data_IF_513031962158
#
_entry.id   IF_513031962158
#
_cell.length_a   1.000
_cell.length_b   1.000
_cell.length_c   1.000
_cell.angle_alpha   90.00
_cell.angle_beta   90.00
_cell.angle_gamma   90.00
#
_symmetry.space_group_name_H-M   'P 1'
#
loop_
_entity.id
_entity.type
_entity.pdbx_description
1 polymer ?
#
# COMPACT_ATOMS: atom_id res chain seq x y z
N UNK A 1 -31.80 5.86 10.04
CA UNK A 1 -30.27 6.33 8.73
C UNK A 1 -30.54 5.99 7.08
N UNK A 2 -30.65 6.78 6.69
CA UNK A 2 -31.07 6.52 5.09
C UNK A 2 -29.79 5.50 4.62
N UNK A 3 -30.47 5.09 3.36
CA UNK A 3 -29.28 3.75 2.62
C UNK A 3 -28.52 4.75 2.35
N UNK A 4 -28.13 5.92 1.38
CA UNK A 4 -27.17 6.95 1.53
C UNK A 4 -25.89 7.31 2.30
N UNK A 5 -26.58 7.58 3.70
CA UNK A 5 -26.05 7.91 4.63
C UNK A 5 -25.23 6.38 5.30
N UNK A 6 -25.58 5.64 5.15
CA UNK A 6 -25.20 4.65 5.73
C UNK A 6 -23.80 4.10 4.63
N UNK A 7 -23.97 3.76 2.92
CA UNK A 7 -22.90 4.05 2.19
C UNK A 7 -22.13 4.92 2.11
N UNK A 8 -22.50 6.41 2.59
CA UNK A 8 -21.48 6.81 3.11
C UNK A 8 -20.56 6.96 4.00
N UNK A 9 -21.50 6.61 5.53
CA UNK A 9 -20.41 6.23 6.54
C UNK A 9 -19.36 4.88 6.07
N UNK A 10 -19.99 4.10 5.13
CA UNK A 10 -19.19 2.86 4.90
C UNK A 10 -17.93 3.37 3.98
N UNK A 11 -17.54 4.31 3.17
CA UNK A 11 -17.01 5.00 2.31
C UNK A 11 -16.15 5.37 3.60
N UNK A 12 -16.15 6.12 4.92
CA UNK A 12 -15.54 6.86 5.48
C UNK A 12 -14.55 5.44 6.27
N UNK A 13 -15.39 4.51 6.89
CA UNK A 13 -15.04 3.16 7.42
C UNK A 13 -14.21 2.79 6.16
N UNK A 14 -14.14 2.16 5.12
CA UNK A 14 -12.85 2.27 4.12
C UNK A 14 -12.06 2.89 4.27
N UNK A 15 -12.15 4.23 4.20
CA UNK A 15 -10.61 4.88 4.62
C UNK A 15 -9.67 4.53 5.56
N UNK A 16 -10.48 4.64 6.61
CA UNK A 16 -10.36 4.33 7.79
C UNK A 16 -9.25 3.12 7.95
N UNK A 17 -9.79 1.94 7.30
CA UNK A 17 -9.37 0.44 6.99
C UNK A 17 -7.99 0.47 6.61
N UNK A 18 -7.52 1.47 5.77
CA UNK A 18 -6.69 1.81 5.51
C UNK A 18 -5.23 1.79 6.63
N UNK A 19 -5.42 1.93 7.54
CA UNK A 19 -4.47 2.59 8.60
C UNK A 19 -4.22 0.90 9.22
N UNK A 20 -4.42 0.24 9.07
CA UNK A 20 -4.79 -1.45 9.67
C UNK A 20 -3.89 -2.45 8.96
N UNK A 21 -2.69 -3.61 9.59
CA UNK A 21 -2.41 -4.32 8.36
C UNK A 21 -3.25 -5.70 8.80
N UNK A 22 -3.32 -6.06 7.46
CA UNK A 22 -4.16 -7.70 6.61
C UNK A 22 -2.77 -8.60 6.73
N UNK A 23 -1.59 -8.69 7.57
CA UNK A 23 -1.06 -9.65 7.49
C UNK A 23 -0.64 -10.14 8.79
N UNK A 24 -1.32 -9.85 10.04
CA UNK A 24 -1.08 -9.58 11.59
C UNK A 24 -2.22 -10.73 11.87
N UNK A 25 -2.26 -11.82 12.53
CA UNK A 25 -3.59 -12.20 13.84
C UNK A 25 -3.79 -11.43 14.65
N UNK A 26 -5.08 -10.73 15.14
CA UNK A 26 -5.99 -11.43 13.95
C UNK A 26 -6.18 -9.70 12.79
N UNK A 27 -6.48 -10.56 11.65
CA UNK A 27 -6.26 -9.31 10.27
C UNK A 27 -7.23 -7.78 10.90
N UNK A 28 -6.02 -6.83 11.16
CA UNK A 28 -6.53 -5.32 10.98
C UNK A 28 -7.22 -4.98 12.45
N UNK A 29 -6.13 -5.92 13.31
CA UNK A 29 -6.31 -5.48 15.00
C UNK A 29 -5.25 -4.72 15.10
N UNK A 30 -4.06 -4.38 14.48
CA UNK A 30 -3.01 -3.30 14.79
C UNK A 30 -2.61 -2.63 13.70
N UNK A 31 -2.46 -1.58 13.91
CA UNK A 31 -1.66 -0.48 12.80
C UNK A 31 -0.70 -0.92 12.36
N UNK A 32 -0.76 -0.26 10.55
CA UNK A 32 0.48 -0.93 9.70
C UNK A 32 1.55 -0.14 10.23
N UNK A 33 1.71 0.77 10.81
CA UNK A 33 3.69 1.38 11.31
C UNK A 33 3.49 1.09 12.35
N UNK A 34 2.99 -0.13 13.68
CA UNK A 34 3.31 -0.27 14.27
C UNK A 34 3.69 -1.29 13.99
N UNK A 35 3.28 -2.35 13.11
CA UNK A 35 3.94 -4.08 12.49
C UNK A 35 5.14 -3.52 11.38
N UNK A 36 5.31 -2.72 11.28
CA UNK A 36 5.92 -2.20 10.49
C UNK A 36 7.62 -1.60 10.83
N UNK A 37 7.24 -1.21 12.23
CA UNK A 37 8.37 -1.04 13.45
C UNK A 37 8.73 -2.54 13.72
N UNK A 38 8.05 -2.81 13.99
CA UNK A 38 8.33 -4.47 14.56
C UNK A 38 8.99 -5.30 13.28
N UNK A 39 8.93 -5.38 12.33
CA UNK A 39 8.91 -5.56 10.69
C UNK A 39 10.87 -5.35 10.87
N UNK A 40 10.68 -4.22 10.95
CA UNK A 40 12.41 -3.64 10.93
C UNK A 40 13.09 -3.74 12.12
N UNK A 41 12.50 -3.75 13.78
CA UNK A 41 13.44 -4.60 15.08
C UNK A 41 13.73 -6.04 14.28
N UNK A 42 12.49 -6.77 14.26
CA UNK A 42 13.31 -8.31 14.08
C UNK A 42 14.02 -8.42 13.28
N UNK A 43 14.10 -7.88 12.14
CA UNK A 43 14.81 -7.93 10.82
C UNK A 43 16.31 -6.92 10.87
N UNK A 44 16.32 -6.81 12.31
CA UNK A 44 17.78 -5.72 12.77
C UNK A 44 17.51 -4.51 12.16
N UNK A 45 16.99 -4.37 11.27
CA UNK A 45 16.85 -2.93 10.31
C UNK A 45 17.13 -1.63 10.99
N UNK A 46 17.90 -0.90 11.29
CA UNK A 46 17.64 0.84 11.98
C UNK A 46 17.47 1.40 11.12
N UNK A 47 16.58 2.45 11.68
CA UNK A 47 16.39 3.92 10.99
C UNK A 47 17.14 4.88 11.80
N UNK A 48 17.74 5.72 11.17
CA UNK A 48 18.51 6.50 11.92
C UNK A 48 17.26 7.89 12.57
N UNK A 49 17.82 8.60 13.20
CA UNK A 49 17.15 9.66 13.57
C UNK A 49 16.79 10.86 12.48
N UNK A 50 17.55 11.24 11.53
CA UNK A 50 17.58 11.83 9.93
C UNK A 50 16.26 11.15 9.31
N UNK A 51 15.92 9.79 9.22
CA UNK A 51 15.26 9.24 8.37
C UNK A 51 13.60 8.87 8.96
N UNK A 52 13.56 8.77 10.31
CA UNK A 52 12.59 9.30 11.11
C UNK A 52 11.27 9.85 10.20
N UNK A 53 11.53 10.88 10.08
CA UNK A 53 10.25 12.25 9.58
C UNK A 53 10.30 11.99 7.82
N UNK A 54 11.20 11.20 6.92
CA UNK A 54 10.79 11.04 5.88
C UNK A 54 9.97 9.42 5.86
N UNK A 55 10.17 8.51 6.92
CA UNK A 55 9.68 7.37 7.28
C UNK A 55 8.05 7.78 7.42
N UNK A 56 7.92 8.60 8.47
CA UNK A 56 7.00 9.27 8.62
C UNK A 56 5.72 9.66 7.36
N UNK A 57 6.40 10.64 6.75
CA UNK A 57 6.29 11.06 5.35
C UNK A 57 5.58 9.95 4.95
N UNK A 58 6.46 9.01 4.39
CA UNK A 58 6.55 7.56 3.26
C UNK A 58 5.20 7.04 3.89
N UNK A 59 5.12 6.74 5.35
CA UNK A 59 3.72 6.17 5.68
C UNK A 59 2.64 6.65 5.82
N UNK A 60 2.84 7.90 5.51
CA UNK A 60 1.73 8.95 5.35
C UNK A 60 1.17 8.48 4.16
N UNK A 61 1.85 8.95 2.52
CA UNK A 61 1.34 8.71 0.98
C UNK A 61 1.36 7.50 1.14
N UNK A 62 1.76 6.29 2.21
CA UNK A 62 1.47 4.63 1.56
C UNK A 62 -0.10 4.72 2.16
N UNK A 63 -0.19 5.04 3.13
CA UNK A 63 -2.05 5.63 3.59
C UNK A 63 -3.00 5.89 2.64
N UNK A 64 -2.57 7.14 1.96
CA UNK A 64 -2.79 7.78 0.63
C UNK A 64 -2.93 6.93 -0.34
N UNK A 65 -2.22 6.19 -0.85
CA UNK A 65 -2.17 5.22 -1.96
C UNK A 65 -3.24 4.22 -1.64
N UNK A 66 -3.24 3.76 -0.22
CA UNK A 66 -4.22 2.81 0.19
C UNK A 66 -5.76 3.02 -0.11
N UNK A 67 -5.77 4.56 0.49
CA UNK A 67 -7.36 5.02 0.34
C UNK A 67 -7.42 4.79 -0.84
N UNK A 68 -6.43 5.31 -2.15
CA UNK A 68 -6.63 5.50 -3.11
C UNK A 68 -7.12 3.95 -3.76
N UNK A 69 -6.54 3.46 -4.21
CA UNK A 69 -6.63 1.81 -3.90
C UNK A 69 -7.76 1.26 -3.46
N UNK A 70 -8.20 1.59 -2.64
CA UNK A 70 -9.84 1.57 -2.12
C UNK A 70 -11.05 1.75 -2.90
N UNK A 71 -10.33 3.21 -3.27
CA UNK A 71 -11.24 3.92 -4.46
C UNK A 71 -11.38 3.46 -5.63
N UNK A 72 -10.05 3.08 -6.05
CA UNK A 72 -10.06 2.22 -7.69
C UNK A 72 -10.51 0.81 -7.49
N UNK A 73 -10.60 0.29 -6.52
CA UNK A 73 -11.29 -1.66 -6.05
C UNK A 73 -12.34 -0.72 -6.35
N UNK A 74 -13.33 -0.09 -5.54
CA UNK A 74 -14.55 0.14 -5.59
C UNK A 74 -15.65 0.61 -6.51
N UNK A 75 -13.90 1.78 -7.90
CA UNK A 75 -15.17 1.73 -8.74
C UNK A 75 -15.51 0.79 -10.00
N UNK A 76 -14.58 -0.29 -9.96
CA UNK A 76 -15.08 -1.57 -10.89
C UNK A 76 -16.08 -2.41 -10.08
N UNK A 77 -16.45 -2.22 -9.13
CA UNK A 77 -17.69 -2.88 -8.13
C UNK A 77 -19.07 -1.79 -8.53
N UNK A 78 -18.61 -0.80 -8.73
CA UNK A 78 -19.55 0.08 -8.66
C UNK A 78 -20.27 0.45 -10.34
N UNK A 79 -19.01 0.06 -11.06
CA UNK A 79 -19.45 -0.16 -12.65
C UNK A 79 -20.62 -1.32 -12.46
N UNK A 80 -20.52 -2.76 -11.87
CA UNK A 80 -21.69 -3.48 -12.07
C UNK A 80 -23.32 -3.22 -10.80
N UNK A 81 -22.38 -2.42 -10.25
CA UNK A 81 -23.70 -2.17 -8.97
C UNK A 81 -23.41 -0.73 -8.57
N UNK A 82 -24.15 0.38 -9.33
CA UNK A 82 -24.00 1.51 -9.71
C UNK A 82 -24.37 2.17 -7.53
N UNK A 83 -25.33 1.79 -6.94
CA UNK A 83 -25.69 2.14 -5.66
C UNK A 83 -24.17 1.99 -4.78
N UNK A 84 -23.11 1.52 -5.21
CA UNK A 84 -21.93 2.03 -4.23
C UNK A 84 -21.10 3.44 -4.98
N UNK A 85 -21.65 3.97 -5.85
CA UNK A 85 -21.02 5.01 -6.15
C UNK A 85 -21.31 6.06 -4.79
N UNK A 86 -22.35 5.89 -3.60
CA UNK A 86 -22.35 6.83 -2.51
C UNK A 86 -21.33 6.35 -1.50
N UNK A 87 -20.36 5.20 -1.45
CA UNK A 87 -19.43 5.23 -0.86
C UNK A 87 -18.42 6.65 -0.79
N UNK A 88 -18.17 7.23 -2.47
CA UNK A 88 -17.17 8.09 -3.06
C UNK A 88 -17.12 9.03 -1.93
N UNK A 89 -18.40 9.21 -1.56
CA UNK A 89 -18.84 11.03 -0.59
C UNK A 89 -18.08 10.52 0.75
N UNK A 90 -17.98 8.91 0.98
CA UNK A 90 -17.44 8.76 2.33
C UNK A 90 -15.85 9.51 2.42
N UNK A 91 -15.29 8.79 1.44
CA UNK A 91 -13.80 9.21 0.40
C UNK A 91 -13.31 10.72 0.69
N UNK A 92 -14.32 11.23 -0.54
CA UNK A 92 -14.33 12.74 -0.55
C UNK A 92 -14.12 13.48 1.08
N UNK A 93 -14.84 12.97 2.13
CA UNK A 93 -14.48 13.85 3.24
C UNK A 93 -13.41 13.28 3.52
N UNK A 94 -13.22 12.25 3.83
CA UNK A 94 -11.59 11.97 4.49
C UNK A 94 -10.72 12.42 3.40
N UNK A 95 -10.84 12.92 2.07
CA UNK A 95 -9.86 13.61 1.45
C UNK A 95 -9.35 14.87 1.49
N UNK A 96 -10.75 15.73 1.53
CA UNK A 96 -10.87 16.89 2.39
C UNK A 96 -10.11 17.01 3.37
N UNK A 97 -10.45 16.59 4.73
CA UNK A 97 -9.51 16.86 5.83
C UNK A 97 -8.46 15.85 5.81
N UNK A 98 -8.12 15.58 4.84
CA UNK A 98 -6.87 14.29 5.26
C UNK A 98 -5.85 15.03 6.13
N UNK A 99 -5.24 15.82 6.55
CA UNK A 99 -4.38 15.76 7.61
C UNK A 99 -5.05 16.11 9.05
N UNK A 100 -6.44 16.57 9.02
CA UNK A 100 -7.10 16.38 10.46
C UNK A 100 -7.64 14.78 10.41
N UNK A 101 -7.85 14.25 9.31
CA UNK A 101 -8.11 12.73 9.84
C UNK A 101 -6.84 11.87 9.86
N UNK A 102 -5.55 12.01 9.68
CA UNK A 102 -4.20 11.19 9.87
C UNK A 102 -3.69 11.73 11.24
N UNK A 103 -4.93 12.94 11.95
CA UNK A 103 -4.36 13.30 13.35
C UNK A 103 -4.91 12.89 14.26
N UNK A 104 -6.50 12.67 13.49
CA UNK A 104 -7.31 11.87 14.53
C UNK A 104 -7.14 10.22 15.47
N UNK A 105 -7.05 9.77 13.46
CA UNK A 105 -6.74 8.00 13.23
C UNK A 105 -5.40 7.96 14.06
N UNK A 106 -4.32 8.76 14.42
CA UNK A 106 -3.25 8.73 14.64
C UNK A 106 -3.24 8.91 16.73
N UNK A 107 -4.01 9.49 16.90
CA UNK A 107 -4.06 9.92 18.27
C UNK A 107 -3.81 8.50 19.52
N UNK A 108 -3.33 8.59 20.48
CA UNK A 108 -3.49 7.90 21.29
C UNK A 108 -5.07 7.31 21.88
N UNK A 109 -4.98 6.22 21.83
CA UNK A 109 -5.92 5.48 22.53
C UNK A 109 -6.47 5.09 20.89
N UNK A 110 -6.42 5.47 19.17
CA UNK A 110 -7.24 5.32 18.34
C UNK A 110 -6.04 3.84 17.56
N UNK A 111 -5.66 3.05 18.68
CA UNK A 111 -4.57 2.00 17.91
C UNK A 111 -3.17 2.82 16.98
N UNK A 112 -2.71 3.72 17.06
CA UNK A 112 -1.37 4.50 16.73
C UNK A 112 -0.99 5.21 17.38
N UNK A 113 0.18 5.34 17.34
CA UNK A 113 1.53 6.38 17.93
C UNK A 113 1.67 8.02 16.89
N UNK A 114 0.96 9.15 17.78
CA UNK A 114 1.46 10.05 17.30
C UNK A 114 2.96 10.67 16.59
N UNK A 115 4.05 9.67 16.52
CA UNK A 115 5.09 10.09 16.58
C UNK A 115 5.52 9.34 14.87
N UNK A 116 4.38 9.12 14.23
CA UNK A 116 4.33 9.11 12.94
C UNK A 116 4.16 9.51 12.10
N UNK A 117 3.50 10.93 12.25
CA UNK A 117 2.56 12.10 11.47
C UNK A 117 3.91 12.82 11.25
N UNK A 118 4.48 13.10 9.56
CA UNK A 118 5.63 14.30 9.26
C UNK A 118 5.02 15.55 9.63
N UNK A 119 6.29 15.79 10.19
CA UNK A 119 5.76 17.22 11.02
C UNK A 119 5.56 18.70 9.96
N UNK A 120 6.12 18.45 8.64
CA UNK A 120 4.96 19.06 7.64
C UNK A 120 3.19 18.67 7.18
N UNK A 121 2.87 18.03 7.86
CA UNK A 121 1.73 17.44 7.10
C UNK A 121 0.65 17.90 7.02
N UNK A 122 0.35 19.38 7.49
CA UNK A 122 -0.78 20.04 7.16
C UNK A 122 -0.39 20.81 5.98
N UNK A 123 0.64 21.27 5.72
CA UNK A 123 1.01 22.01 4.52
C UNK A 123 1.27 20.63 3.40
N UNK A 124 1.79 19.69 3.53
CA UNK A 124 2.18 18.73 2.54
C UNK A 124 0.67 17.94 1.83
N UNK A 125 -0.21 18.33 2.85
CA UNK A 125 -1.43 17.34 2.45
C UNK A 125 -2.50 18.36 2.60
N UNK A 126 -1.71 19.79 2.20
CA UNK A 126 -3.40 21.07 1.44
C UNK A 126 -4.38 20.24 0.21
N UNK A 127 -4.59 21.18 0.13
CA UNK A 127 -5.45 21.11 -1.31
C UNK A 127 -4.84 20.71 -2.59
N UNK A 128 -3.51 21.40 -2.80
CA UNK A 128 -2.74 21.48 -3.74
C UNK A 128 -2.10 19.92 -3.76
N UNK A 129 -1.59 19.70 -2.34
CA UNK A 129 -0.15 18.73 -2.05
C UNK A 129 -1.54 17.38 -2.50
N UNK A 130 -2.23 17.25 -1.68
CA UNK A 130 -3.31 16.51 -1.77
C UNK A 130 -3.78 15.98 -3.88
N UNK A 131 -4.08 17.16 -4.29
CA UNK A 131 -4.62 16.92 -5.80
C UNK A 131 -3.44 16.69 -6.27
N UNK A 132 -1.70 16.89 -6.13
CA UNK A 132 -0.53 16.52 -6.76
C UNK A 132 -0.59 14.99 -6.69
N UNK A 133 -0.78 14.88 -5.45
CA UNK A 133 -0.24 13.33 -5.11
C UNK A 133 -1.65 12.10 -5.63
N UNK A 134 -2.78 12.67 -5.71
CA UNK A 134 -3.65 11.70 -6.45
C UNK A 134 -3.45 11.92 -8.10
N UNK A 135 -3.71 13.01 -8.62
CA UNK A 135 -2.91 12.85 -10.00
C UNK A 135 -1.86 11.64 -10.32
N UNK A 136 -0.88 11.94 -9.31
CA UNK A 136 0.08 11.07 -9.73
C UNK A 136 -0.63 9.61 -9.91
N UNK A 137 -0.74 9.27 -8.92
CA UNK A 137 -1.90 7.95 -8.88
C UNK A 137 -2.21 7.78 -10.16
N UNK A 138 -3.23 8.41 -10.55
CA UNK A 138 -4.14 8.70 -11.75
C UNK A 138 -3.63 8.58 -12.75
N UNK A 139 -2.16 8.89 -12.82
CA UNK A 139 -1.29 9.42 -14.49
C UNK A 139 -0.81 7.55 -14.54
N UNK A 140 -0.37 6.88 -12.85
CA UNK A 140 0.46 5.61 -12.84
C UNK A 140 -0.82 4.24 -13.55
N UNK A 141 -1.74 4.83 -12.85
CA UNK A 141 -3.23 4.04 -12.85
C UNK A 141 -3.60 3.72 -14.45
N UNK A 142 -3.83 5.31 -14.75
CA UNK A 142 -3.59 5.13 -16.69
C UNK A 142 -3.17 4.54 -17.88
N UNK A 143 -1.93 4.34 -17.28
CA UNK A 143 -0.78 4.12 -17.61
C UNK A 143 -0.75 2.26 -17.89
N UNK A 144 -1.25 2.00 -16.91
CA UNK A 144 -1.11 0.22 -16.82
C UNK A 144 -2.24 -0.01 -17.03
N UNK A 145 -4.01 0.66 -17.08
CA UNK A 145 -4.89 0.16 -17.99
C UNK A 145 -4.65 0.13 -19.32
N UNK A 146 -4.08 0.72 -19.61
CA UNK A 146 -3.64 0.52 -21.04
C UNK A 146 -2.60 -0.29 -21.44
N UNK A 147 -2.15 -0.97 -20.86
CA UNK A 147 -0.82 -1.73 -21.79
C UNK A 147 -0.95 -3.02 -20.63
N UNK A 148 -1.34 -3.47 -19.68
CA UNK A 148 -1.76 -4.76 -19.36
C UNK A 148 -2.96 -5.45 -19.34
N UNK A 149 -2.73 -6.79 -19.78
CA UNK A 149 -3.79 -7.32 -20.18
C UNK A 149 -4.89 -7.87 -19.40
N UNK A 150 -4.18 -8.43 -18.31
CA UNK A 150 -5.34 -8.57 -17.01
C UNK A 150 -5.39 -7.39 -15.53
N UNK A 151 -6.59 -7.68 -14.84
CA UNK A 151 -6.54 -6.97 -14.41
C UNK A 151 -5.93 -7.14 -12.68
N UNK A 152 -5.15 -8.27 -12.72
CA UNK A 152 -4.30 -8.83 -11.23
C UNK A 152 -3.29 -7.99 -11.96
N UNK A 153 -2.62 -8.04 -13.11
CA UNK A 153 -1.42 -7.42 -13.70
C UNK A 153 -1.20 -6.04 -13.55
N UNK A 154 -2.23 -5.06 -13.89
CA UNK A 154 -2.76 -3.51 -13.54
C UNK A 154 -2.49 -3.73 -12.24
N UNK A 155 -3.56 -3.96 -11.37
CA UNK A 155 -3.26 -4.00 -9.98
C UNK A 155 -2.36 -4.04 -9.40
N UNK A 156 -1.22 -4.87 -9.55
CA UNK A 156 0.30 -5.58 -8.79
C UNK A 156 1.26 -4.03 -9.92
N UNK A 157 1.08 -3.78 -11.15
CA UNK A 157 1.79 -2.61 -11.28
C UNK A 157 1.26 -1.28 -11.11
N UNK A 158 0.30 -1.07 -10.95
CA UNK A 158 0.18 -0.02 -10.06
C UNK A 158 0.43 0.01 -8.55
N UNK A 159 0.49 -0.59 -7.57
CA UNK A 159 0.95 -1.08 -6.23
C UNK A 159 2.42 -0.55 -6.33
N UNK A 160 2.93 -1.36 -7.39
CA UNK A 160 4.86 -1.29 -7.64
C UNK A 160 4.95 -0.25 -7.44
N UNK A 161 4.56 0.51 -8.80
CA UNK A 161 5.26 1.56 -9.32
C UNK A 161 4.67 3.02 -8.22
N UNK A 162 3.39 2.98 -8.16
CA UNK A 162 3.17 3.84 -6.65
C UNK A 162 3.64 4.28 -5.30
N UNK A 163 3.90 2.52 -5.30
CA UNK A 163 4.82 2.31 -3.68
C UNK A 163 6.67 2.62 -3.73
N UNK A 164 7.26 2.63 -4.82
CA UNK A 164 8.42 2.87 -5.61
C UNK A 164 8.39 4.87 -5.40
N UNK A 165 7.76 4.92 -6.36
CA UNK A 165 7.60 6.52 -6.74
C UNK A 165 7.24 6.99 -5.22
N UNK A 166 6.31 6.67 -4.22
CA UNK A 166 6.32 7.54 -2.83
C UNK A 166 7.41 7.62 -2.34
N UNK A 167 8.53 5.86 -2.27
CA UNK A 167 9.60 5.67 -1.62
C UNK A 167 10.87 6.88 -1.79
N UNK A 168 11.25 6.83 -3.37
CA UNK A 168 11.57 8.25 -4.14
C UNK A 168 11.11 9.58 -3.56
N UNK A 169 9.94 10.03 -3.56
CA UNK A 169 9.48 11.06 -3.52
C UNK A 169 10.11 11.41 -2.31
N UNK A 170 10.05 10.26 -0.94
CA UNK A 170 10.07 11.02 0.48
C UNK A 170 11.75 10.61 0.69
N UNK A 171 12.84 10.42 -0.18
CA UNK A 171 13.85 10.03 -0.36
C UNK A 171 13.69 9.09 0.76
N UNK A 172 13.52 7.70 0.92
CA UNK A 172 13.27 6.51 1.37
C UNK A 172 13.94 5.60 0.24
N UNK A 173 15.13 4.98 1.02
CA UNK A 173 15.59 3.60 0.04
C UNK A 173 14.50 2.29 0.85
N UNK A 174 13.61 1.37 -0.28
CA UNK A 174 12.89 0.26 0.10
C UNK A 174 13.56 -0.96 -0.12
N UNK A 175 14.85 -1.51 0.81
CA UNK A 175 15.17 -2.57 0.85
C UNK A 175 14.40 -3.62 0.69
N UNK A 176 14.54 -4.31 -0.75
CA UNK A 176 13.58 -5.79 -0.91
C UNK A 176 12.60 -6.54 0.08
N UNK A 177 12.94 -6.65 1.29
CA UNK A 177 12.04 -6.80 2.84
C UNK A 177 11.00 -6.19 2.87
N UNK A 178 11.41 -4.99 3.00
CA UNK A 178 10.56 -3.35 3.46
C UNK A 178 9.40 -3.55 2.18
N UNK A 179 10.07 -3.53 0.77
CA UNK A 179 8.97 -3.41 -0.50
C UNK A 179 8.29 -4.64 -0.46
N UNK A 180 8.53 -5.69 -0.65
CA UNK A 180 7.79 -6.67 0.04
C UNK A 180 6.90 -6.88 0.59
N UNK A 181 6.95 -6.16 2.39
CA UNK A 181 6.47 -5.78 3.71
C UNK A 181 4.81 -5.26 2.55
N UNK A 182 5.37 -4.07 2.38
CA UNK A 182 4.23 -2.83 2.17
C UNK A 182 3.42 -3.70 0.52
N UNK A 183 3.68 -4.42 -0.37
CA UNK A 183 2.71 -5.06 -1.09
C UNK A 183 2.11 -6.14 -0.68
N UNK A 184 2.70 -7.48 0.23
CA UNK A 184 1.77 -8.30 0.94
C UNK A 184 0.67 -7.55 1.74
N UNK A 185 1.41 -6.87 2.62
CA UNK A 185 0.35 -5.50 3.59
C UNK A 185 -0.82 -4.89 2.64
N UNK A 186 -0.75 -4.38 1.10
CA UNK A 186 -1.51 -3.50 0.16
C UNK A 186 -2.27 -5.10 -0.55
N UNK A 187 -1.86 -6.18 -0.97
CA UNK A 187 -2.89 -7.27 -0.98
C UNK A 187 -3.72 -7.82 -0.04
N UNK A 188 -3.36 -7.99 1.59
CA UNK A 188 -4.37 -8.37 2.34
C UNK A 188 -5.35 -7.22 2.20
N UNK A 189 -5.21 -5.72 2.33
CA UNK A 189 -5.63 -5.12 2.55
C UNK A 189 -7.28 -4.89 1.24
N UNK A 190 -6.25 -5.28 0.03
CA UNK A 190 -7.56 -5.61 -1.24
C UNK A 190 -8.11 -6.62 -0.73
N UNK A 191 -7.61 -8.11 -0.61
CA UNK A 191 -8.74 -9.06 0.11
C UNK A 191 -9.38 -8.72 1.20
N UNK A 192 -9.46 -8.00 1.80
CA UNK A 192 -9.87 -7.16 2.98
C UNK A 192 -11.57 -6.63 2.17
N UNK A 193 -11.23 -5.27 0.98
CA UNK A 193 -11.67 -4.32 0.13
C UNK A 193 -12.42 -5.25 -0.27
N UNK A 194 -12.52 -6.49 -1.29
CA UNK A 194 -13.05 -7.39 -1.75
C UNK A 194 -14.39 -8.03 -0.75
N UNK A 195 -13.75 -8.71 0.09
CA UNK A 195 -15.32 -8.76 1.51
C UNK A 195 -15.78 -8.03 2.22
N UNK A 196 -15.63 -6.72 2.09
CA UNK A 196 -16.05 -5.29 2.53
C UNK A 196 -16.82 -5.03 1.62
N UNK A 197 -16.60 -5.18 0.36
CA UNK A 197 -18.03 -4.51 -0.62
C UNK A 197 -18.49 -5.43 -1.16
N UNK A 198 -18.26 -6.70 -1.16
CA UNK A 198 -18.86 -7.43 -1.36
C UNK A 198 -20.02 -7.74 -0.86
N UNK A 199 -20.11 -7.81 0.82
CA UNK A 199 -20.86 -7.60 1.72
C UNK A 199 -21.92 -6.57 1.77
N UNK A 200 -21.55 -5.49 0.43
CA UNK A 200 -22.74 -4.34 1.03
C UNK A 200 -23.15 -4.59 -0.51
N UNK A 201 -23.25 -5.67 -1.24
CA UNK A 201 -24.41 -6.09 -2.63
C UNK A 201 -25.15 -7.28 -2.34
N UNK A 202 -26.37 -6.82 -2.86
CA UNK A 202 -27.44 -8.24 -2.59
C UNK A 202 -26.69 -9.34 -3.45
N UNK A 203 -26.87 -10.82 -2.67
CA UNK A 203 -26.02 -12.00 -3.38
C UNK A 203 -26.92 -12.12 -5.13
N UNK A 204 -27.63 -11.94 -5.54
CA UNK A 204 -28.59 -12.02 -6.93
C UNK A 204 -27.26 -11.27 -7.94
N UNK A 205 -26.75 -10.47 -7.26
CA UNK A 205 -25.81 -9.59 -8.22
C UNK A 205 -24.10 -10.15 -8.34
N UNK A 206 -23.37 -11.21 -7.04
CA UNK A 206 -22.48 -11.30 -6.93
C UNK A 206 -21.49 -12.09 -8.22
N UNK A 207 -22.69 -12.89 -9.25
CA UNK A 207 -21.83 -13.56 -10.06
C UNK A 207 -21.59 -12.52 -11.59
N UNK A 208 -22.27 -11.24 -11.86
CA UNK A 208 -21.89 -10.52 -12.36
C UNK A 208 -20.42 -9.46 -12.14
N UNK A 209 -20.49 -9.92 -11.25
CA UNK A 209 -19.05 -8.60 -10.47
C UNK A 209 -17.85 -9.11 -10.90
N UNK A 210 -16.97 -8.19 -11.68
CA UNK A 210 -15.19 -8.84 -11.67
C UNK A 210 -14.69 -8.42 -10.58
N UNK A 211 -14.01 -8.79 -9.22
CA UNK A 211 -13.56 -7.59 -8.56
C UNK A 211 -12.11 -7.43 -8.78
N UNK A 212 -11.48 -6.29 -8.84
CA UNK A 212 -10.12 -5.97 -8.64
C UNK A 212 -9.81 -7.00 -7.92
N UNK A 213 -8.16 -7.74 -8.54
CA UNK A 213 -7.19 -8.47 -7.28
C UNK A 213 -6.08 -7.81 -7.55
N UNK A 214 -5.13 -8.56 -7.03
CA UNK A 214 -3.98 -8.32 -7.34
C UNK A 214 -3.11 -9.91 -7.17
N UNK A 215 -2.45 -10.55 -8.08
CA UNK A 215 -1.93 -11.26 -8.11
C UNK A 215 -0.89 -11.77 -6.88
N UNK A 216 -1.10 -13.49 -6.22
CA UNK A 216 -0.81 -13.61 -5.57
C UNK A 216 0.63 -13.91 -6.03
N UNK A 217 1.53 -13.01 -4.83
CA UNK A 217 3.17 -13.45 -5.22
C UNK A 217 3.40 -14.63 -4.11
N UNK A 218 3.43 -16.06 -5.15
CA UNK A 218 3.99 -17.34 -4.51
C UNK A 218 5.09 -17.01 -4.24
N UNK A 219 5.47 -16.99 -2.64
CA UNK A 219 7.14 -17.41 -2.06
C UNK A 219 6.86 -18.99 -1.59
N UNK A 220 7.77 -19.51 -2.43
CA UNK A 220 7.76 -20.93 -2.15
C UNK A 220 8.41 -20.99 -0.28
N UNK A 221 7.81 -21.64 0.46
CA UNK A 221 7.45 -22.06 2.12
C UNK A 221 9.14 -21.77 2.44
N UNK A 222 10.36 -22.23 1.63
CA UNK A 222 11.38 -21.90 2.06
C UNK A 222 12.18 -20.43 2.40
N UNK A 223 10.56 -19.55 2.02
CA UNK A 223 11.28 -17.74 2.41
C UNK A 223 10.41 -17.71 3.95
N UNK A 224 9.41 -18.22 4.08
CA UNK A 224 8.86 -17.82 5.35
C UNK A 224 9.55 -17.92 6.46
N UNK A 225 10.35 -19.40 6.68
CA UNK A 225 11.30 -19.84 7.52
C UNK A 225 12.64 -18.82 7.44
N UNK A 226 12.92 -18.25 6.80
CA UNK A 226 14.22 -17.37 6.23
C UNK A 226 13.68 -15.94 6.83
N UNK A 227 13.14 -15.94 8.25
CA UNK A 227 13.43 -14.60 8.44
C UNK A 227 14.29 -13.48 8.64
N UNK A 228 15.18 -13.80 7.82
CA UNK A 228 16.65 -13.08 7.83
C UNK A 228 17.22 -13.67 6.06
N UNK A 229 17.31 -12.47 5.83
CA UNK A 229 17.76 -12.51 3.96
C UNK A 229 18.88 -13.65 4.11
N UNK A 230 18.88 -14.68 3.06
CA UNK A 230 19.74 -15.56 3.25
C UNK A 230 21.18 -15.00 2.28
N UNK A 231 22.08 -14.68 3.18
CA UNK A 231 23.36 -14.00 3.06
C UNK A 231 24.13 -14.92 1.84
N UNK A 232 23.54 -15.72 1.75
CA UNK A 232 24.62 -17.02 1.17
C UNK A 232 24.05 -16.77 -0.41
N UNK A 233 22.60 -17.18 -0.53
CA UNK A 233 22.20 -16.75 -2.52
C UNK A 233 22.62 -15.50 -2.70
N UNK A 234 22.81 -14.09 -2.06
CA UNK A 234 23.06 -13.19 -2.20
C UNK A 234 24.79 -12.73 -2.65
N UNK A 235 25.66 -13.97 -1.51
CA UNK A 235 26.86 -13.38 -1.79
C UNK A 235 27.39 -14.54 -3.01
N UNK A 236 26.90 -15.60 -3.37
CA UNK A 236 26.62 -16.53 -4.70
C UNK A 236 26.36 -15.73 -5.93
N UNK A 237 25.65 -14.87 -5.69
CA UNK A 237 25.32 -13.94 -6.91
C UNK A 237 26.12 -12.93 -7.47
N UNK A 238 26.95 -12.57 -6.03
CA UNK A 238 27.97 -11.64 -6.41
C UNK A 238 28.96 -12.12 -6.70
N UNK A 239 29.60 -12.90 -5.72
CA UNK A 239 30.92 -14.16 -6.61
C UNK A 239 30.73 -14.55 -7.64
N UNK A 240 29.82 -15.01 -8.55
CA UNK A 240 29.47 -15.49 -10.06
C UNK A 240 29.32 -14.13 -10.61
N UNK A 241 28.73 -13.11 -10.34
CA UNK A 241 29.07 -11.99 -11.25
C UNK A 241 30.63 -11.29 -11.25
N UNK A 242 31.18 -11.27 -9.80
CA UNK A 242 32.63 -10.76 -9.60
C UNK A 242 33.69 -12.31 -10.79
N UNK A 243 33.18 -13.13 -10.70
CA UNK A 243 33.65 -14.48 -11.47
C UNK A 243 33.98 -14.30 -13.34
N UNK A 244 32.80 -13.54 -13.62
CA UNK A 244 32.41 -13.58 -15.22
C UNK A 244 33.42 -11.98 -14.82
N UNK A 245 33.38 -11.58 -14.46
CA UNK A 245 33.68 -9.61 -14.68
C UNK A 245 35.78 -10.09 -14.45
N UNK A 246 36.06 -11.05 -13.62
CA UNK A 246 37.44 -11.41 -13.80
C UNK A 246 37.98 -12.24 -14.59
N UNK A 247 37.13 -12.69 -15.48
CA UNK A 247 37.45 -14.29 -16.78
C UNK A 247 37.26 -12.81 -18.00
N UNK A 248 36.46 -11.76 -17.85
CA UNK A 248 36.64 -11.06 -19.01
C UNK A 248 37.59 -10.03 -19.10
N UNK A 249 37.79 -9.60 -18.07
CA UNK A 249 38.96 -8.72 -18.30
C UNK A 249 40.66 -9.89 -18.35
N UNK A 250 40.33 -10.96 -17.85
CA UNK A 250 41.51 -11.69 -18.02
C UNK A 250 41.28 -12.53 -19.51
N UNK A 251 40.19 -11.94 -20.10
CA UNK A 251 40.22 -12.89 -21.70
C UNK A 251 40.55 -11.45 -22.50
N UNK A 252 40.20 -10.49 -21.63
CA UNK A 252 40.37 -9.29 -23.09
C UNK A 252 42.17 -8.25 -22.77
N UNK A 253 42.85 -9.35 -21.82
CA UNK A 253 44.50 -8.56 -21.82
C UNK A 253 45.28 -9.82 -22.85
N UNK A 254 45.05 -10.28 -24.07
CA UNK A 254 45.53 -10.80 -24.37
C UNK A 254 46.05 -10.10 -25.73
#
# INVERSE_FOLDING_TARGET
>A
MGRKEYLESMGVRAARRAFFSYTTEPEGSYSIHRVFIRFLEVNRMDMGQAEKPKAAAFLTDYILLRIYVAKYVLAGYAETYAPLLDLFRGFEKVEKKFSLFMERETAPGHGAERKFLPPDLRRRYDERGMRKTIELFDSISRRYEEREDTPERVMKCIVDECLSTIAIRNEISLSAPSFWFFTREMNGYIRYLNRFYSGLIPPAIHERIKAPMMEEETRSDADEESGGFNYERAAYIIFAIAGVICALIAAGSR
#
